data_IF_240117266796
#
_entry.id   IF_240117266796
#
_cell.length_a   1.000
_cell.length_b   1.000
_cell.length_c   1.000
_cell.angle_alpha   90.00
_cell.angle_beta   90.00
_cell.angle_gamma   90.00
#
_symmetry.space_group_name_H-M   'P 1'
#
loop_
_entity.id
_entity.type
_entity.pdbx_description
1 polymer ?
#
# COMPACT_ATOMS: atom_id res chain seq x y z
N UNK A 1 0.77 14.01 -23.09
CA UNK A 1 0.07 14.81 -21.80
C UNK A 1 -1.33 15.38 -22.26
N UNK A 2 -1.44 16.33 -23.60
CA UNK A 2 -2.57 16.72 -23.68
C UNK A 2 -3.59 16.69 -23.04
N UNK A 3 -4.13 15.34 -23.41
CA UNK A 3 -5.23 14.24 -23.44
C UNK A 3 -5.47 14.34 -22.05
N UNK A 4 -4.75 14.14 -20.90
CA UNK A 4 -4.28 13.53 -19.73
C UNK A 4 -5.33 14.84 -18.83
N UNK A 5 -4.54 16.44 -19.32
CA UNK A 5 -4.72 17.04 -18.79
C UNK A 5 -6.52 17.35 -19.26
N UNK A 6 -6.79 17.15 -20.74
CA UNK A 6 -8.24 17.74 -20.86
C UNK A 6 -9.05 16.90 -20.02
N UNK A 7 -8.93 15.67 -19.71
CA UNK A 7 -9.78 14.80 -19.11
C UNK A 7 -9.72 15.11 -18.00
N UNK A 8 -8.37 15.81 -17.03
CA UNK A 8 -8.73 16.19 -15.79
C UNK A 8 -9.57 17.43 -15.82
N UNK A 9 -9.36 18.74 -16.64
CA UNK A 9 -10.01 19.56 -16.68
C UNK A 9 -11.93 19.56 -16.44
N UNK A 10 -12.12 18.17 -17.43
CA UNK A 10 -12.98 17.67 -17.46
C UNK A 10 -14.27 17.27 -15.67
N UNK A 11 -13.21 16.51 -15.33
CA UNK A 11 -13.58 15.88 -13.88
C UNK A 11 -13.08 16.88 -13.04
N UNK A 12 -12.36 18.12 -13.46
CA UNK A 12 -11.94 19.41 -11.98
C UNK A 12 -13.11 20.06 -11.76
N UNK A 13 -14.51 19.99 -10.83
CA UNK A 13 -15.29 21.23 -10.67
C UNK A 13 -14.82 21.75 -9.34
N UNK A 14 -13.84 21.75 -9.02
CA UNK A 14 -13.01 22.50 -7.70
C UNK A 14 -14.34 22.48 -6.59
N UNK A 15 -15.00 20.87 -6.08
CA UNK A 15 -15.95 20.61 -5.42
C UNK A 15 -15.32 20.56 -4.04
N UNK A 16 -16.01 20.78 -2.66
CA UNK A 16 -15.16 19.99 -1.77
C UNK A 16 -15.11 18.65 -1.25
N UNK A 17 -15.50 17.66 -2.47
CA UNK A 17 -15.45 16.57 -2.39
C UNK A 17 -14.30 16.26 -3.21
N UNK A 18 -13.84 16.90 -4.40
CA UNK A 18 -12.81 16.59 -5.28
C UNK A 18 -11.55 16.60 -3.96
N UNK A 19 -11.59 18.02 -3.44
CA UNK A 19 -10.41 18.22 -2.55
C UNK A 19 -10.09 17.56 -1.11
N UNK A 20 -11.45 17.33 -0.93
CA UNK A 20 -11.80 16.02 0.29
C UNK A 20 -10.57 14.45 -0.57
N UNK A 21 -11.29 14.11 -1.44
CA UNK A 21 -11.02 12.42 -2.48
C UNK A 21 -9.24 12.82 -2.76
N UNK A 22 -8.67 13.73 -2.99
CA UNK A 22 -7.16 14.30 -3.11
C UNK A 22 -6.62 14.33 -1.49
N UNK A 23 -7.24 14.32 -0.31
CA UNK A 23 -6.33 15.08 0.74
C UNK A 23 -6.31 13.55 1.44
N UNK A 24 -7.31 12.86 1.39
CA UNK A 24 -7.60 11.10 1.78
C UNK A 24 -6.53 10.31 0.87
N UNK A 25 -6.46 10.57 -0.32
CA UNK A 25 -5.81 9.68 -1.06
C UNK A 25 -4.21 9.96 -0.84
N UNK A 26 -3.74 11.54 -1.11
CA UNK A 26 -2.17 11.84 -0.72
C UNK A 26 -1.93 11.47 0.17
N UNK A 27 -2.66 11.61 1.65
CA UNK A 27 -2.10 11.22 3.10
C UNK A 27 -1.98 9.50 2.81
N UNK A 28 -2.51 8.94 2.40
CA UNK A 28 -2.72 7.12 1.93
C UNK A 28 -2.11 6.94 1.52
N UNK A 29 -1.59 7.25 0.46
CA UNK A 29 -0.50 7.20 -0.58
C UNK A 29 0.70 7.54 -0.13
N UNK A 30 0.98 8.90 0.43
CA UNK A 30 2.15 9.25 0.84
C UNK A 30 2.52 8.12 2.56
N UNK A 31 1.87 7.78 3.38
CA UNK A 31 1.95 6.82 4.44
C UNK A 31 2.33 5.61 3.81
N UNK A 32 1.77 5.39 2.87
CA UNK A 32 1.80 3.43 2.53
C UNK A 32 3.16 3.67 1.61
N UNK A 33 3.80 4.81 1.09
CA UNK A 33 5.13 5.06 0.15
C UNK A 33 6.42 5.12 1.72
N UNK A 34 5.83 5.59 2.75
CA UNK A 34 6.89 6.37 3.56
C UNK A 34 6.94 4.57 4.22
N UNK A 35 5.56 4.06 4.72
CA UNK A 35 5.83 2.61 5.40
C UNK A 35 6.90 1.65 4.48
N UNK A 36 6.42 1.57 2.54
CA UNK A 36 6.96 0.52 2.19
C UNK A 36 8.57 1.20 2.03
N UNK A 37 9.00 2.44 2.01
CA UNK A 37 10.20 3.01 2.20
C UNK A 37 11.27 2.31 3.48
N UNK A 38 10.67 2.35 4.37
CA UNK A 38 11.17 1.86 5.28
C UNK A 38 11.23 0.68 5.73
N UNK A 39 9.95 0.18 5.35
CA UNK A 39 10.27 -1.30 5.09
C UNK A 39 10.65 -1.99 4.51
N UNK A 40 11.95 -1.18 3.07
CA UNK A 40 12.31 -1.20 1.88
C UNK A 40 13.96 -1.41 2.51
N UNK A 41 14.25 -0.40 3.47
CA UNK A 41 15.55 -0.11 3.61
C UNK A 41 15.95 -0.82 5.02
N UNK A 42 14.81 -1.39 5.70
CA UNK A 42 15.20 -2.37 6.92
C UNK A 42 15.39 -3.46 6.45
N UNK A 43 14.56 -4.30 5.84
CA UNK A 43 14.73 -5.71 4.56
C UNK A 43 16.36 -5.62 3.90
N UNK A 44 16.57 -4.56 3.29
CA UNK A 44 17.83 -5.01 2.37
C UNK A 44 19.03 -4.63 3.18
N UNK A 45 18.78 -4.18 4.84
CA UNK A 45 20.09 -4.15 5.78
C UNK A 45 19.68 -5.77 5.96
N UNK A 46 18.96 -6.65 6.30
CA UNK A 46 18.72 -8.29 7.01
C UNK A 46 19.44 -8.82 5.04
N UNK A 47 18.66 -8.84 4.06
CA UNK A 47 19.26 -9.49 3.12
C UNK A 47 20.65 -9.49 3.13
N UNK A 48 21.26 -7.96 3.04
CA UNK A 48 22.74 -8.05 2.96
C UNK A 48 23.83 -8.45 4.02
N UNK A 49 23.25 -8.56 5.48
CA UNK A 49 23.70 -9.57 6.29
C UNK A 49 23.79 -10.89 5.62
N UNK A 50 22.98 -11.34 5.45
CA UNK A 50 22.28 -12.71 5.01
C UNK A 50 23.28 -13.44 3.59
N UNK A 51 23.61 -12.11 2.96
CA UNK A 51 24.05 -12.52 1.74
C UNK A 51 25.41 -12.50 1.64
N UNK A 52 25.98 -11.85 3.14
CA UNK A 52 27.53 -12.12 3.26
C UNK A 52 27.70 -13.50 4.19
N UNK A 53 27.00 -13.60 4.86
CA UNK A 53 27.21 -14.78 6.03
C UNK A 53 26.95 -16.14 4.68
N UNK A 54 26.05 -16.04 3.19
CA UNK A 54 26.33 -17.14 2.55
C UNK A 54 27.50 -16.97 1.84
N UNK A 55 28.63 -16.72 2.10
CA UNK A 55 29.65 -16.03 1.70
C UNK A 55 29.75 -15.32 -0.13
N UNK A 56 28.43 -14.69 -0.10
CA UNK A 56 28.42 -14.02 -1.49
C UNK A 56 28.60 -12.63 -1.00
N UNK A 57 29.19 -11.98 -1.94
CA UNK A 57 29.82 -10.70 -2.31
C UNK A 57 28.69 -9.42 -1.60
N UNK A 58 28.47 -9.06 -0.45
CA UNK A 58 28.00 -7.93 0.04
C UNK A 58 28.40 -6.82 0.29
N UNK A 59 27.42 -5.37 0.43
CA UNK A 59 28.22 -4.16 0.77
C UNK A 59 27.88 -3.94 2.24
N UNK A 60 27.51 -5.16 2.94
CA UNK A 60 27.45 -4.38 4.39
C UNK A 60 28.77 -4.15 5.17
N UNK A 61 28.37 -3.39 6.41
CA UNK A 61 29.50 -2.86 7.13
C UNK A 61 29.32 -3.76 7.95
N UNK A 62 30.79 -3.86 8.38
CA UNK A 62 31.16 -5.21 9.19
C UNK A 62 30.70 -5.01 10.60
N UNK A 63 30.10 -3.83 11.22
CA UNK A 63 29.71 -3.20 12.48
C UNK A 63 27.95 -3.97 12.40
N UNK A 64 27.75 -3.48 11.37
CA UNK A 64 26.15 -3.89 11.38
C UNK A 64 25.99 -5.09 11.30
N UNK A 65 26.91 -5.89 10.50
CA UNK A 65 27.00 -7.68 10.50
C UNK A 65 27.08 -8.16 11.77
N UNK A 66 27.69 -7.63 12.45
CA UNK A 66 28.12 -8.13 14.06
C UNK A 66 26.92 -7.99 14.94
N UNK A 67 26.08 -6.92 14.69
CA UNK A 67 25.11 -6.10 15.53
C UNK A 67 23.85 -7.35 15.35
N UNK A 68 23.83 -7.38 13.91
CA UNK A 68 22.63 -8.29 13.20
C UNK A 68 22.83 -9.80 13.66
N UNK A 69 24.18 -10.19 13.60
CA UNK A 69 24.42 -11.90 14.07
C UNK A 69 24.60 -11.65 15.33
N UNK A 70 24.67 -10.91 16.26
CA UNK A 70 24.29 -11.22 17.73
C UNK A 70 22.75 -11.15 17.78
N UNK A 71 22.30 -10.54 17.36
CA UNK A 71 20.47 -10.40 17.59
C UNK A 71 19.96 -11.43 16.98
N UNK A 72 20.59 -12.60 16.04
CA UNK A 72 19.35 -13.37 15.05
C UNK A 72 20.11 -14.52 15.23
N UNK A 73 21.57 -14.87 15.50
CA UNK A 73 22.05 -16.10 15.59
C UNK A 73 22.82 -16.40 17.43
N UNK A 74 22.85 -17.84 17.60
CA UNK A 74 23.38 -17.93 18.62
C UNK A 74 24.73 -17.67 18.78
N UNK A 75 25.24 -16.43 19.28
CA UNK A 75 26.91 -16.29 19.39
C UNK A 75 27.62 -17.28 20.42
N UNK A 76 28.31 -17.68 20.40
CA UNK A 76 29.43 -17.75 21.94
C UNK A 76 30.62 -16.88 21.69
N UNK A 77 31.80 -16.57 22.30
CA UNK A 77 32.46 -15.05 22.46
C UNK A 77 32.39 -14.47 20.94
N UNK A 78 31.28 -13.61 20.93
CA UNK A 78 31.27 -13.13 20.31
C UNK A 78 31.20 -13.20 18.43
N UNK A 79 31.36 -14.65 18.07
CA UNK A 79 31.11 -15.30 17.00
C UNK A 79 29.96 -16.50 16.92
N UNK A 80 29.62 -16.33 15.81
CA UNK A 80 28.26 -17.34 15.76
C UNK A 80 28.80 -18.69 15.43
N UNK A 81 28.10 -19.31 16.49
CA UNK A 81 28.20 -20.71 16.53
C UNK A 81 27.86 -21.54 15.64
N UNK A 82 28.96 -21.97 14.82
CA UNK A 82 28.67 -23.28 13.61
C UNK A 82 28.58 -24.63 14.18
N UNK A 83 27.30 -25.19 14.23
CA UNK A 83 27.42 -26.26 14.51
C UNK A 83 27.74 -27.58 13.30
N UNK A 84 28.40 -28.02 13.13
CA UNK A 84 28.62 -28.58 11.46
C UNK A 84 28.62 -27.78 10.19
N UNK A 85 29.44 -27.20 10.44
CA UNK A 85 28.94 -26.04 9.37
C UNK A 85 28.24 -24.79 9.17
N UNK A 86 27.06 -24.82 9.89
CA UNK A 86 25.54 -24.61 9.67
C UNK A 86 25.23 -23.22 11.32
N UNK A 87 24.54 -22.30 10.55
CA UNK A 87 24.19 -21.19 11.77
C UNK A 87 22.79 -21.66 12.84
N UNK A 88 23.22 -21.75 14.13
CA UNK A 88 21.78 -21.56 15.07
C UNK A 88 21.22 -20.32 14.92
N UNK A 89 19.91 -20.27 14.73
CA UNK A 89 18.75 -18.97 14.56
C UNK A 89 18.69 -18.70 16.42
N UNK A 90 18.86 -17.98 16.84
CA UNK A 90 17.88 -17.74 18.15
C UNK A 90 16.46 -17.18 18.20
N UNK A 91 16.66 -16.31 16.85
CA UNK A 91 15.38 -15.18 16.94
C UNK A 91 15.23 -14.90 15.20
N UNK A 92 14.09 -15.45 14.86
CA UNK A 92 13.50 -14.78 13.83
C UNK A 92 13.26 -13.55 13.40
N UNK A 93 14.17 -13.09 12.10
CA UNK A 93 14.50 -11.41 12.10
C UNK A 93 12.62 -11.20 11.80
N UNK A 94 12.34 -9.88 12.62
CA UNK A 94 10.78 -9.54 12.69
C UNK A 94 10.70 -9.21 11.51
N UNK A 95 10.98 -9.31 10.15
CA UNK A 95 10.64 -9.00 8.69
C UNK A 95 9.58 -10.57 8.50
N UNK A 96 9.78 -11.62 9.33
CA UNK A 96 9.62 -12.75 8.80
C UNK A 96 8.23 -13.37 9.96
N UNK A 97 7.96 -12.19 11.20
CA UNK A 97 7.03 -12.35 11.87
C UNK A 97 5.71 -11.25 11.89
N UNK A 98 5.98 -10.53 11.44
CA UNK A 98 5.08 -9.21 10.38
C UNK A 98 4.43 -9.56 9.19
N UNK A 99 2.86 -9.70 9.76
CA UNK A 99 2.38 -9.87 8.64
C UNK A 99 2.42 -9.05 7.47
N UNK A 100 2.71 -9.27 6.45
CA UNK A 100 3.14 -8.52 5.62
C UNK A 100 1.88 -7.62 4.95
N UNK A 101 0.70 -7.97 5.14
CA UNK A 101 -0.44 -7.11 4.51
C UNK A 101 -0.71 -5.97 5.23
N UNK A 102 -0.46 -5.01 4.29
CA UNK A 102 -1.09 -3.77 4.41
C UNK A 102 -2.27 -3.58 4.78
N UNK A 103 -2.47 -2.72 5.93
CA UNK A 103 -3.88 -2.43 6.83
C UNK A 103 -4.51 -1.36 5.88
N UNK A 104 -3.68 -0.56 4.61
CA UNK A 104 -4.76 0.67 4.09
C UNK A 104 -5.47 0.01 2.99
N UNK A 105 -5.70 -1.52 2.79
CA UNK A 105 -7.20 -1.75 2.03
C UNK A 105 -8.56 -1.08 1.96
N UNK A 106 -8.39 -0.88 3.22
CA UNK A 106 -10.05 0.54 3.52
C UNK A 106 -9.81 1.66 2.49
N UNK A 107 -9.06 2.29 2.39
CA UNK A 107 -9.20 3.36 1.49
C UNK A 107 -9.47 3.53 0.12
N UNK A 108 -9.51 2.51 -0.21
CA UNK A 108 -9.75 2.43 -1.76
C UNK A 108 -11.48 2.67 -1.48
N UNK A 109 -12.06 1.56 -0.59
CA UNK A 109 -13.13 1.46 -0.34
C UNK A 109 -13.66 2.74 -0.18
N UNK A 110 -12.98 3.28 1.27
CA UNK A 110 -13.16 5.15 1.53
C UNK A 110 -13.48 6.18 0.48
N UNK A 111 -12.57 5.91 -0.68
CA UNK A 111 -12.97 6.76 -1.71
C UNK A 111 -13.47 6.99 -2.58
N UNK A 112 -14.40 5.16 -3.09
CA UNK A 112 -15.29 5.08 -3.28
C UNK A 112 -16.75 5.34 -3.08
N UNK A 113 -17.04 5.00 -1.61
CA UNK A 113 -17.65 5.97 -0.77
C UNK A 113 -17.94 7.03 -0.80
N UNK A 114 -16.92 8.02 -0.76
CA UNK A 114 -16.81 9.68 -1.05
C UNK A 114 -17.26 10.17 -2.19
N UNK A 115 -16.73 9.18 -3.15
CA UNK A 115 -17.53 9.71 -4.72
C UNK A 115 -19.18 8.98 -4.60
N UNK A 116 -19.79 7.96 -3.89
CA UNK A 116 -20.94 7.62 -4.01
C UNK A 116 -21.52 8.95 -3.30
N UNK A 117 -21.05 9.54 -1.80
CA UNK A 117 -21.67 10.50 -1.39
C UNK A 117 -21.46 11.87 -1.96
N UNK A 118 -20.98 12.32 -3.13
CA UNK A 118 -21.07 13.56 -3.97
C UNK A 118 -21.58 13.53 -5.17
N UNK A 119 -22.27 11.90 -5.73
CA UNK A 119 -22.89 11.28 -6.71
C UNK A 119 -24.37 12.27 -5.91
N UNK A 120 -24.31 11.92 -4.63
CA UNK A 120 -26.08 11.96 -3.82
C UNK A 120 -26.19 13.65 -3.77
N UNK A 121 -25.07 14.10 -3.40
CA UNK A 121 -25.06 15.69 -3.31
C UNK A 121 -25.16 16.44 -4.69
N UNK A 122 -24.55 15.93 -5.62
CA UNK A 122 -24.19 16.73 -7.11
C UNK A 122 -25.66 16.42 -7.94
N UNK A 123 -26.96 14.98 -7.00
CA UNK A 123 -27.62 15.46 -7.59
C UNK A 123 -28.87 16.27 -6.92
N UNK A 124 -28.77 16.09 -5.48
CA UNK A 124 -29.95 16.62 -4.38
C UNK A 124 -29.48 18.15 -4.54
N UNK A 125 -28.46 18.90 -5.10
CA UNK A 125 -27.93 20.11 -6.02
C UNK A 125 -28.69 20.82 -7.32
N UNK A 126 -29.02 19.97 -7.97
CA UNK A 126 -28.83 19.70 -9.36
C UNK A 126 -30.66 19.95 -9.05
N UNK A 127 -31.65 18.75 -8.61
CA UNK A 127 -32.57 19.08 -8.37
C UNK A 127 -33.16 20.01 -7.66
N UNK A 128 -32.54 21.00 -6.45
CA UNK A 128 -32.63 22.02 -5.76
C UNK A 128 -33.10 23.33 -6.40
N UNK A 129 -32.05 23.45 -7.69
CA UNK A 129 -32.66 24.61 -8.04
C UNK A 129 -33.65 24.69 -9.38
N UNK A 130 -34.50 23.61 -9.20
CA UNK A 130 -35.70 23.74 -10.20
C UNK A 130 -35.98 24.30 -9.58
N UNK A 131 -37.26 25.94 -10.10
CA UNK A 131 -38.03 26.40 -9.78
C UNK A 131 -39.77 26.08 -10.18
N UNK A 132 -39.70 25.07 -8.90
CA UNK A 132 -41.12 24.44 -8.92
C UNK A 132 -42.48 25.50 -8.95
N UNK A 133 -41.84 26.90 -8.10
CA UNK A 133 -43.21 27.54 -8.55
C UNK A 133 -43.51 28.34 -9.97
N UNK A 134 -43.09 28.45 -10.64
CA UNK A 134 -43.15 29.21 -11.78
C UNK A 134 -42.81 28.62 -13.62
N UNK A 135 -43.41 27.34 -13.55
CA UNK A 135 -42.67 26.11 -14.59
C UNK A 135 -44.09 26.43 -15.84
N UNK A 136 -44.55 27.61 -15.69
CA UNK A 136 -46.06 28.34 -16.81
C UNK A 136 -44.87 29.66 -17.58
N UNK A 137 -43.51 29.66 -17.44
CA UNK A 137 -42.73 29.73 -18.15
C UNK A 137 -41.16 29.20 -18.83
N UNK A 138 -41.44 29.29 -20.56
CA UNK A 138 -40.45 28.64 -21.07
C UNK A 138 -39.13 28.64 -20.32
N UNK A 139 -38.96 29.98 -20.02
CA UNK A 139 -37.55 30.25 -19.57
C UNK A 139 -37.42 30.02 -18.28
N UNK A 140 -38.22 29.72 -17.24
CA UNK A 140 -38.11 29.02 -16.02
C UNK A 140 -37.35 27.34 -16.40
N UNK A 141 -38.35 26.94 -17.27
CA UNK A 141 -37.89 25.58 -17.35
C UNK A 141 -36.77 25.22 -17.87
N UNK A 142 -36.10 26.87 -19.16
CA UNK A 142 -34.82 26.45 -19.84
C UNK A 142 -33.71 25.95 -18.27
N UNK A 143 -34.07 27.05 -17.61
CA UNK A 143 -33.04 27.38 -16.08
C UNK A 143 -33.29 25.98 -14.97
N UNK A 144 -34.38 25.24 -15.04
CA UNK A 144 -34.44 24.33 -14.25
C UNK A 144 -34.04 23.08 -14.67
N UNK A 145 -33.95 22.95 -16.20
CA UNK A 145 -33.33 21.38 -17.03
C UNK A 145 -31.21 21.92 -16.83
N UNK A 146 -31.20 23.18 -17.03
CA UNK A 146 -29.72 23.85 -16.63
C UNK A 146 -28.80 23.67 -15.13
N UNK A 147 -29.93 23.37 -14.51
CA UNK A 147 -29.72 23.55 -13.11
C UNK A 147 -29.58 22.02 -12.75
N UNK A 148 -30.21 21.17 -13.52
CA UNK A 148 -30.39 19.57 -13.28
C UNK A 148 -29.00 18.87 -14.14
N UNK A 149 -28.56 19.52 -15.38
CA UNK A 149 -27.62 19.00 -16.25
C UNK A 149 -26.28 19.45 -15.42
N UNK A 150 -26.06 20.40 -15.02
CA UNK A 150 -24.83 21.03 -13.83
C UNK A 150 -24.96 20.22 -12.92
N UNK A 151 -26.13 19.67 -11.89
CA UNK A 151 -25.93 18.61 -10.62
C UNK A 151 -25.18 17.28 -11.00
N UNK A 152 -26.12 17.10 -12.35
CA UNK A 152 -25.57 15.74 -12.64
C UNK A 152 -23.94 15.60 -13.47
N UNK A 153 -23.49 17.09 -14.07
CA UNK A 153 -22.08 16.64 -14.05
C UNK A 153 -21.23 16.77 -13.13
N UNK A 154 -21.37 17.58 -11.95
CA UNK A 154 -21.06 17.24 -10.81
C UNK A 154 -21.02 15.48 -10.15
N UNK A 155 -22.48 15.13 -10.03
CA UNK A 155 -22.51 14.07 -9.60
C UNK A 155 -21.61 12.97 -10.61
N UNK A 156 -21.66 13.15 -11.19
CA UNK A 156 -20.53 11.86 -12.82
C UNK A 156 -19.24 12.12 -11.97
N UNK A 157 -19.04 13.40 -12.01
CA UNK A 157 -17.46 13.88 -11.64
C UNK A 157 -16.77 12.98 -10.38
N UNK A 158 -17.82 13.86 -9.65
CA UNK A 158 -17.11 13.10 -8.17
C UNK A 158 -17.11 11.33 -8.24
N UNK A 159 -18.48 11.15 -8.71
CA UNK A 159 -18.38 9.55 -9.15
C UNK A 159 -17.27 8.59 -9.28
N UNK A 160 -16.78 9.60 -10.81
CA UNK A 160 -15.71 9.36 -11.44
C UNK A 160 -13.98 9.20 -10.82
N UNK A 161 -14.02 10.20 -10.07
CA UNK A 161 -13.01 10.70 -9.13
C UNK A 161 -12.67 9.69 -8.33
N UNK A 162 -14.10 9.12 -7.67
CA UNK A 162 -13.67 8.02 -6.21
C UNK A 162 -13.80 6.69 -6.58
N UNK A 163 -13.90 6.34 -7.75
CA UNK A 163 -14.02 5.20 -7.98
C UNK A 163 -12.62 5.19 -9.10
N UNK A 164 -11.85 6.24 -9.95
CA UNK A 164 -10.62 6.31 -10.56
C UNK A 164 -9.69 6.68 -9.00
N UNK A 165 -10.25 7.19 -8.03
CA UNK A 165 -8.83 7.42 -6.66
C UNK A 165 -8.61 6.15 -6.26
N UNK A 166 -9.90 5.34 -5.66
CA UNK A 166 -9.47 3.88 -4.92
C UNK A 166 -9.15 2.62 -6.10
N UNK A 167 -9.83 2.83 -7.64
CA UNK A 167 -8.99 1.64 -8.54
C UNK A 167 -7.06 2.35 -8.28
N UNK A 168 -6.85 3.41 -8.55
CA UNK A 168 -5.15 3.86 -8.43
C UNK A 168 -4.63 3.84 -7.32
N UNK A 169 -5.19 3.83 -6.10
CA UNK A 169 -4.73 2.89 -4.66
C UNK A 169 -4.31 1.41 -4.66
N UNK A 170 -5.89 1.23 -4.39
CA UNK A 170 -5.38 -0.40 -5.02
C UNK A 170 -4.51 -1.43 -5.99
N UNK A 171 -4.57 -0.39 -6.91
CA UNK A 171 -3.19 -1.12 -7.08
C UNK A 171 -1.88 -0.58 -7.31
N UNK A 172 -1.77 0.66 -6.55
CA UNK A 172 -0.46 1.39 -5.94
C UNK A 172 -0.20 0.23 -4.38
N UNK A 173 -1.25 -0.46 -3.54
CA UNK A 173 -1.18 -1.63 -2.69
C UNK A 173 -0.82 -2.54 -3.12
N UNK A 174 -1.25 -2.93 -4.69
CA UNK A 174 -1.03 -4.47 -5.36
C UNK A 174 0.54 -4.07 -5.32
N UNK A 175 1.43 -3.52 -5.97
CA UNK A 175 3.03 -3.24 -6.15
C UNK A 175 3.47 -3.26 -4.79
N UNK A 176 3.27 -2.27 -3.91
CA UNK A 176 3.48 -2.54 -2.51
C UNK A 176 3.64 -3.84 -2.10
N UNK A 177 2.85 -4.52 -1.77
CA UNK A 177 2.60 -5.76 -1.60
C UNK A 177 3.30 -7.21 -2.17
N UNK A 178 3.43 -6.79 -3.73
CA UNK A 178 4.99 -7.27 -4.60
C UNK A 178 5.61 -7.25 -4.27
N UNK A 179 6.31 -6.32 -3.96
CA UNK A 179 7.88 -5.56 -3.43
C UNK A 179 7.70 -6.63 -1.94
N UNK A 180 7.08 -5.94 -0.95
CA UNK A 180 7.20 -6.59 0.07
C UNK A 180 7.33 -8.09 -0.09
N UNK A 181 6.59 -8.57 -0.51
CA UNK A 181 6.50 -10.53 -1.20
C UNK A 181 8.07 -11.00 -1.70
N UNK A 182 8.27 -9.91 -2.43
CA UNK A 182 9.57 -10.35 -3.27
C UNK A 182 11.01 -10.44 -2.30
N UNK A 183 10.20 -9.40 -1.34
CA UNK A 183 11.90 -9.10 -0.38
C UNK A 183 11.82 -10.40 0.90
N UNK A 184 10.64 -10.65 0.89
CA UNK A 184 10.12 -11.90 2.32
C UNK A 184 10.67 -13.09 0.98
N UNK A 185 10.62 -13.44 0.36
CA UNK A 185 11.23 -14.49 -0.54
C UNK A 185 12.40 -14.89 -0.98
N UNK A 186 13.15 -13.25 -1.06
CA UNK A 186 14.20 -13.67 -0.66
C UNK A 186 14.47 -13.68 0.59
N UNK A 187 14.70 -12.99 1.33
CA UNK A 187 15.03 -13.38 2.76
C UNK A 187 15.35 -15.18 3.56
N UNK A 188 13.30 -15.37 2.75
CA UNK A 188 13.60 -17.27 3.21
C UNK A 188 14.73 -17.94 2.43
N UNK A 189 14.74 -17.49 1.08
CA UNK A 189 15.86 -18.16 0.35
C UNK A 189 17.54 -17.99 0.73
N UNK A 190 17.47 -17.03 1.10
CA UNK A 190 18.84 -17.00 1.85
C UNK A 190 18.96 -17.99 3.12
N UNK A 191 17.68 -17.63 3.80
CA UNK A 191 17.74 -17.90 5.38
C UNK A 191 17.69 -19.52 5.64
N UNK A 192 16.92 -20.28 4.22
CA UNK A 192 17.07 -21.53 3.74
C UNK A 192 18.23 -22.52 3.32
N UNK A 193 18.95 -21.42 2.62
CA UNK A 193 20.49 -22.12 2.04
C UNK A 193 21.61 -21.83 3.43
N UNK A 194 21.30 -20.94 4.47
CA UNK A 194 21.97 -21.24 5.80
C UNK A 194 21.17 -22.17 6.93
N UNK A 195 20.13 -22.73 6.43
CA UNK A 195 20.06 -23.14 7.78
C UNK A 195 18.74 -24.61 7.19
N UNK A 196 19.34 -25.83 7.43
CA UNK A 196 18.34 -27.16 6.97
C UNK A 196 17.97 -27.32 8.56
N UNK A 197 16.44 -27.43 8.23
CA UNK A 197 15.28 -28.16 9.08
C UNK A 197 16.41 -28.93 10.36
N UNK A 198 15.92 -28.27 11.66
CA UNK A 198 16.27 -29.92 12.68
C UNK A 198 15.33 -30.92 12.09
N UNK A 199 16.16 -31.65 11.72
CA UNK A 199 15.98 -32.78 11.95
C UNK A 199 16.54 -33.37 12.93
N UNK A 200 14.98 -33.19 13.69
CA UNK A 200 15.07 -33.92 15.17
C UNK A 200 15.54 -35.40 15.34
N UNK A 201 16.70 -36.22 15.25
CA UNK A 201 17.53 -37.31 15.54
C UNK A 201 16.43 -38.07 16.81
N UNK A 202 15.39 -38.08 17.24
CA UNK A 202 14.69 -38.29 17.31
C UNK A 202 13.26 -39.14 17.79
N UNK A 203 13.15 -39.80 16.61
CA UNK A 203 12.68 -40.85 16.55
C UNK A 203 13.13 -42.33 16.23
N UNK A 204 14.36 -42.19 16.55
CA UNK A 204 15.10 -43.31 16.23
C UNK A 204 15.29 -44.21 17.83
N UNK A 205 14.89 -43.62 18.65
CA UNK A 205 15.02 -43.90 20.07
C UNK A 205 13.68 -44.85 20.71
N UNK A 206 12.58 -44.90 19.81
CA UNK A 206 11.51 -45.52 20.30
C UNK A 206 11.81 -47.13 19.02
N UNK A 207 12.65 -47.87 19.40
CA UNK A 207 12.21 -49.35 18.84
C UNK A 207 12.27 -49.89 20.72
#
# INVERSE_FOLDING_TARGET
MDAIFKVWDIIWDNDLFHWANVIVLGVAVGWEIFTVVQYSKYSNRDIEALKHLSGKRSKIQERDLSSWTNEHLETKNNQPIKTNGQYNIKQYPEILTHSTRSNLRFVGTLCTAIGVLGTFYGIQAGIGNIPLNDLNDTQSLMKGVSGLLDGMKTAFSTSLMGLGSGSVFTIVLFVTDSIRQSKYDKITRYLHNITLPKKDNREDAFK
#
